data_IF_094402403034
#
_entry.id   IF_094402403034
#
_cell.length_a   1.000
_cell.length_b   1.000
_cell.length_c   1.000
_cell.angle_alpha   90.00
_cell.angle_beta   90.00
_cell.angle_gamma   90.00
#
_symmetry.space_group_name_H-M   'P 1'
#
loop_
_entity.id
_entity.type
_entity.pdbx_description
1 polymer ?
#
# COMPACT_ATOMS: atom_id res chain seq x y z
N UNK A 1 -4.39 13.30 30.90
CA UNK A 1 -3.71 12.09 31.56
C UNK A 1 -2.56 12.90 30.70
N UNK A 2 -1.28 13.22 31.39
CA UNK A 2 -0.05 13.68 31.04
C UNK A 2 0.83 12.26 31.31
N UNK A 3 1.26 11.38 30.06
CA UNK A 3 1.64 9.81 30.03
C UNK A 3 3.11 10.38 29.68
N UNK A 4 3.44 9.90 30.76
CA UNK A 4 5.00 10.53 31.27
C UNK A 4 5.84 9.05 30.16
N UNK A 5 5.88 9.63 28.78
CA UNK A 5 6.68 8.78 27.85
C UNK A 5 8.17 9.61 27.64
N UNK A 6 9.07 9.04 28.08
CA UNK A 6 10.39 9.42 28.19
C UNK A 6 11.03 9.52 27.24
N UNK A 7 10.21 8.23 26.54
CA UNK A 7 11.05 8.00 24.94
C UNK A 7 9.87 7.71 23.66
N UNK A 8 10.57 8.57 22.84
CA UNK A 8 9.03 8.41 21.37
C UNK A 8 8.14 9.79 21.19
N UNK A 9 7.46 9.45 19.99
CA UNK A 9 6.84 10.77 20.00
C UNK A 9 4.85 10.32 20.02
N UNK A 10 4.81 11.92 20.06
CA UNK A 10 3.25 11.49 20.62
C UNK A 10 2.23 10.98 19.37
N UNK A 11 1.53 9.75 19.51
CA UNK A 11 0.25 9.59 18.82
C UNK A 11 -0.66 10.83 17.90
N UNK A 12 -0.84 10.81 17.03
CA UNK A 12 -1.79 12.05 16.93
C UNK A 12 -1.44 13.94 16.84
N UNK A 13 -0.02 13.64 16.88
CA UNK A 13 0.51 15.17 16.44
C UNK A 13 1.19 15.20 15.18
N UNK A 14 0.84 16.05 14.47
CA UNK A 14 0.96 16.43 13.18
C UNK A 14 2.58 16.61 12.85
N UNK A 15 3.55 16.75 13.74
CA UNK A 15 4.54 17.00 14.12
C UNK A 15 5.49 15.58 14.36
N UNK A 16 4.70 15.13 14.49
CA UNK A 16 4.92 13.57 15.18
C UNK A 16 5.46 12.76 13.60
N UNK A 17 4.81 12.90 12.75
CA UNK A 17 4.60 12.12 11.36
C UNK A 17 6.26 13.10 10.48
N UNK A 18 6.36 14.53 10.78
CA UNK A 18 7.09 14.94 10.10
C UNK A 18 8.91 14.80 10.71
N UNK A 19 8.86 14.67 12.30
CA UNK A 19 9.98 14.30 13.07
C UNK A 19 10.14 12.97 12.32
N UNK A 20 9.71 11.53 12.73
CA UNK A 20 9.21 10.11 12.09
C UNK A 20 10.12 10.41 10.61
N UNK A 21 9.78 11.61 9.60
CA UNK A 21 10.27 10.85 8.42
C UNK A 21 11.60 11.42 8.33
N UNK A 22 11.95 12.81 9.08
CA UNK A 22 13.12 13.37 9.47
C UNK A 22 14.04 12.66 10.04
N UNK A 23 13.81 11.82 10.76
CA UNK A 23 15.00 11.13 11.31
C UNK A 23 15.22 9.98 10.59
N UNK A 24 14.42 8.92 9.47
CA UNK A 24 14.79 8.54 8.86
C UNK A 24 14.87 8.77 7.09
N UNK A 25 15.07 10.46 7.11
CA UNK A 25 15.54 10.23 6.09
C UNK A 25 16.99 10.06 5.67
N UNK A 26 17.74 10.19 6.98
CA UNK A 26 19.48 10.10 6.53
C UNK A 26 19.56 8.06 6.74
N UNK A 27 18.96 7.34 7.11
CA UNK A 27 18.59 5.84 6.44
C UNK A 27 18.22 5.90 5.32
N UNK A 28 16.94 6.41 4.86
CA UNK A 28 17.06 6.54 3.39
C UNK A 28 18.38 6.68 2.19
N UNK A 29 19.26 7.69 2.69
CA UNK A 29 20.32 8.34 1.88
C UNK A 29 21.23 6.94 1.95
N UNK A 30 21.35 6.49 3.46
CA UNK A 30 22.55 5.61 3.62
C UNK A 30 22.06 4.14 2.67
N UNK A 31 20.73 4.07 2.74
CA UNK A 31 20.16 2.96 1.29
C UNK A 31 20.53 2.98 0.41
N UNK A 32 20.36 4.49 -0.25
CA UNK A 32 20.43 4.55 -1.66
C UNK A 32 21.98 5.17 -2.11
N UNK A 33 22.62 5.51 -1.08
CA UNK A 33 24.09 5.83 -1.39
C UNK A 33 25.26 5.09 -0.96
N UNK A 34 25.38 4.44 0.41
CA UNK A 34 26.50 3.95 0.64
C UNK A 34 25.77 2.35 0.39
N UNK A 35 24.42 1.71 0.61
CA UNK A 35 24.03 0.75 0.40
C UNK A 35 23.48 0.56 -1.34
N UNK A 36 23.99 1.36 -1.72
CA UNK A 36 23.15 1.23 -3.54
C UNK A 36 22.15 0.53 -3.39
N UNK A 37 21.31 0.29 -3.12
CA UNK A 37 19.79 -0.49 -3.10
C UNK A 37 18.87 0.02 -3.51
N UNK A 38 18.66 -0.55 -5.39
CA UNK A 38 18.17 0.05 -6.06
C UNK A 38 17.08 0.24 -6.21
N UNK A 39 16.55 -0.83 -5.44
CA UNK A 39 14.64 -0.79 -5.85
C UNK A 39 14.21 -0.87 -4.03
N UNK A 40 14.24 0.58 -3.67
CA UNK A 40 13.49 0.75 -2.05
C UNK A 40 12.55 1.53 -2.09
N UNK A 41 11.66 1.37 -1.28
CA UNK A 41 10.40 2.53 -1.34
C UNK A 41 10.00 1.93 0.23
N UNK A 42 9.91 3.24 0.51
CA UNK A 42 8.96 3.44 2.06
C UNK A 42 8.22 4.33 2.28
N UNK A 43 7.14 4.25 2.67
CA UNK A 43 5.45 4.41 3.30
C UNK A 43 5.13 4.54 4.89
N UNK A 44 5.56 5.54 5.48
CA UNK A 44 6.25 5.49 6.89
C UNK A 44 7.12 4.80 7.29
N UNK A 45 6.52 3.78 8.47
CA UNK A 45 7.30 2.99 8.98
C UNK A 45 7.39 1.16 8.01
N UNK A 46 6.45 1.61 6.77
CA UNK A 46 6.62 0.41 6.12
C UNK A 46 7.62 0.44 5.11
N UNK A 47 8.49 -0.66 5.27
CA UNK A 47 9.46 -0.32 4.09
C UNK A 47 9.71 -1.71 3.47
N UNK A 48 10.08 -1.44 2.10
CA UNK A 48 10.09 -2.98 1.02
C UNK A 48 11.73 -2.40 0.03
N UNK A 49 12.54 -3.76 0.28
CA UNK A 49 13.27 -3.94 -0.75
C UNK A 49 13.39 -5.17 -1.59
N UNK A 50 13.98 -5.15 -2.89
CA UNK A 50 13.95 -5.90 -3.93
C UNK A 50 15.38 -6.47 -4.51
N UNK A 51 15.71 -7.14 -4.08
CA UNK A 51 17.27 -7.51 -4.86
C UNK A 51 16.96 -8.89 -5.59
N UNK A 52 17.82 -9.46 -6.42
CA UNK A 52 18.23 -10.11 -7.38
C UNK A 52 17.36 -11.97 -6.77
N UNK A 53 18.77 -12.03 -5.12
CA UNK A 53 19.03 -13.03 -4.30
C UNK A 53 18.21 -13.06 -3.08
N UNK A 54 17.90 -13.61 -2.34
CA UNK A 54 17.48 -13.78 -1.25
C UNK A 54 18.78 -13.45 -0.14
N UNK A 55 20.03 -14.10 -0.56
CA UNK A 55 21.24 -13.99 0.48
C UNK A 55 21.80 -12.50 0.24
N UNK A 56 21.47 -11.41 -0.84
CA UNK A 56 21.06 -10.38 -0.64
C UNK A 56 20.73 -9.65 0.17
N UNK A 57 19.38 -10.12 0.21
CA UNK A 57 18.22 -9.75 1.07
C UNK A 57 18.42 -9.86 2.93
N UNK A 58 19.24 -10.64 3.12
CA UNK A 58 19.33 -10.97 4.64
C UNK A 58 20.63 -10.40 4.56
N UNK A 59 21.71 -10.54 3.97
CA UNK A 59 22.96 -9.68 4.37
C UNK A 59 22.35 -8.08 4.45
N UNK A 60 21.64 -7.41 4.13
CA UNK A 60 20.89 -6.06 3.87
C UNK A 60 20.26 -6.00 4.99
N UNK A 61 19.09 -6.62 5.43
CA UNK A 61 18.37 -6.84 6.69
C UNK A 61 19.56 -6.95 8.09
N UNK A 62 20.78 -7.99 7.90
CA UNK A 62 21.53 -7.70 9.03
C UNK A 62 22.19 -6.35 9.10
N UNK A 63 22.38 -5.67 8.16
CA UNK A 63 22.94 -4.22 7.94
C UNK A 63 21.93 -3.08 8.64
N UNK A 64 20.45 -3.52 7.63
CA UNK A 64 19.37 -2.41 8.65
C UNK A 64 19.20 -2.83 9.92
N UNK A 65 19.53 -3.69 10.38
CA UNK A 65 19.34 -4.34 12.24
C UNK A 65 20.63 -3.32 12.86
N UNK A 66 21.48 -3.48 12.10
CA UNK A 66 22.44 -2.41 13.06
C UNK A 66 22.19 -1.26 12.83
N UNK A 67 21.94 -0.44 12.02
CA UNK A 67 21.95 0.81 11.43
C UNK A 67 20.62 1.25 12.44
N UNK A 68 19.58 1.00 12.50
CA UNK A 68 18.75 0.92 13.19
C UNK A 68 18.79 0.90 14.60
N UNK A 69 19.34 -0.04 15.11
CA UNK A 69 19.79 -0.11 16.43
C UNK A 69 20.68 0.76 16.92
N UNK A 70 21.58 1.48 16.36
CA UNK A 70 22.10 2.77 16.69
C UNK A 70 21.11 4.13 16.61
N UNK A 71 20.36 3.87 16.18
CA UNK A 71 19.20 5.03 15.92
C UNK A 71 18.52 4.53 17.19
N UNK A 72 18.57 3.87 18.34
CA UNK A 72 17.57 3.05 19.21
C UNK A 72 16.57 2.75 18.71
N UNK A 73 16.41 2.40 17.28
CA UNK A 73 15.13 1.54 16.71
C UNK A 73 15.19 0.29 16.44
N UNK A 74 13.91 -0.80 16.37
CA UNK A 74 14.06 -1.94 16.53
C UNK A 74 12.98 -1.81 15.52
N UNK A 75 13.09 -3.52 14.77
CA UNK A 75 11.74 -3.95 13.74
C UNK A 75 11.19 -4.52 14.67
N UNK A 76 9.92 -4.76 13.92
CA UNK A 76 8.50 -5.56 14.91
C UNK A 76 8.68 -6.93 14.72
N UNK A 77 9.59 -7.68 14.27
CA UNK A 77 10.34 -8.85 13.97
C UNK A 77 9.34 -9.81 13.50
N UNK A 78 8.27 -9.01 12.50
CA UNK A 78 7.88 -9.55 11.05
C UNK A 78 8.19 -9.61 10.13
N UNK A 79 9.67 -9.00 9.66
CA UNK A 79 9.90 -9.32 8.51
C UNK A 79 10.08 -10.23 7.88
N UNK A 80 9.64 -10.13 6.21
CA UNK A 80 9.80 -11.37 5.57
C UNK A 80 10.90 -11.02 4.31
N UNK A 81 11.46 -12.10 3.95
CA UNK A 81 12.22 -12.98 2.77
C UNK A 81 11.36 -13.71 2.03
N UNK A 82 11.11 -13.61 0.62
CA UNK A 82 10.06 -14.38 -0.01
C UNK A 82 10.64 -13.71 -1.44
N UNK A 83 10.07 -14.77 -2.32
CA UNK A 83 10.34 -14.70 -3.84
C UNK A 83 9.03 -14.06 -4.32
N UNK A 84 9.00 -12.89 -5.17
CA UNK A 84 7.50 -12.28 -5.30
C UNK A 84 6.98 -13.40 -6.37
N UNK A 85 6.06 -13.61 -6.64
CA UNK A 85 4.86 -14.80 -7.78
C UNK A 85 4.80 -13.84 -9.05
N UNK A 86 4.49 -14.29 -10.00
CA UNK A 86 4.42 -13.58 -11.68
C UNK A 86 2.92 -13.37 -11.14
N UNK A 87 2.09 -14.27 -10.80
CA UNK A 87 0.54 -13.98 -10.70
C UNK A 87 0.11 -14.12 -9.41
N UNK A 88 -1.42 -14.46 -9.15
CA UNK A 88 -2.07 -14.91 -8.19
C UNK A 88 -2.07 -16.61 -7.99
N UNK A 89 -1.87 -16.98 -9.09
CA UNK A 89 -2.28 -18.70 -9.24
C UNK A 89 -0.68 -19.52 -9.27
N UNK A 90 0.71 -18.86 -9.33
CA UNK A 90 1.53 -18.93 -8.91
C UNK A 90 1.57 -19.87 -7.72
N UNK A 91 2.06 -20.56 -7.45
CA UNK A 91 2.46 -20.73 -6.18
C UNK A 91 4.16 -21.28 -5.63
N UNK A 92 5.04 -20.57 -6.26
CA UNK A 92 6.55 -20.96 -6.02
C UNK A 92 6.82 -19.15 -5.82
N UNK A 93 5.85 -18.22 -5.54
CA UNK A 93 6.05 -17.13 -4.48
C UNK A 93 4.59 -16.51 -4.03
N UNK A 94 4.54 -15.31 -3.56
CA UNK A 94 3.40 -14.77 -3.36
C UNK A 94 3.66 -13.06 -3.83
N UNK A 95 1.98 -12.45 -3.88
CA UNK A 95 2.23 -11.12 -4.10
C UNK A 95 2.77 -10.33 -3.00
N UNK A 96 3.22 -9.37 -3.01
CA UNK A 96 3.84 -8.22 -2.22
C UNK A 96 2.48 -7.31 -1.72
N UNK A 97 2.52 -7.37 -0.59
CA UNK A 97 1.76 -6.26 -0.04
C UNK A 97 1.87 -4.73 0.37
N UNK A 98 1.37 -3.96 -0.57
CA UNK A 98 2.44 -2.45 0.08
C UNK A 98 1.17 -1.78 0.08
N UNK A 99 1.33 -0.71 0.75
CA UNK A 99 0.06 0.58 0.15
C UNK A 99 -1.05 0.33 -0.06
N UNK A 100 -1.50 -0.83 0.46
CA UNK A 100 -2.94 -0.99 -0.08
C UNK A 100 -3.66 -2.29 -1.13
N UNK A 101 -2.10 -2.33 -1.88
CA UNK A 101 -2.14 -3.23 -3.39
C UNK A 101 -1.57 -4.38 -2.85
N UNK A 102 -1.55 -5.60 -3.47
CA UNK A 102 -1.09 -7.08 -3.92
C UNK A 102 -0.49 -6.96 -5.36
N UNK A 103 1.14 -6.58 -4.93
CA UNK A 103 1.70 -6.66 -6.34
C UNK A 103 2.67 -8.18 -6.91
N UNK A 104 1.93 -8.06 -8.07
CA UNK A 104 2.89 -9.43 -8.84
C UNK A 104 3.63 -9.01 -9.91
N UNK A 105 4.47 -9.72 -10.60
CA UNK A 105 5.07 -9.56 -11.76
C UNK A 105 4.39 -8.90 -13.31
N UNK A 106 3.32 -9.99 -13.26
CA UNK A 106 2.21 -8.95 -14.29
C UNK A 106 0.86 -9.03 -13.45
N UNK A 107 0.70 -8.57 -12.74
CA UNK A 107 -0.73 -7.56 -12.34
C UNK A 107 -0.01 -7.10 -10.77
N UNK A 108 -1.12 -6.51 -10.66
CA UNK A 108 -1.39 -5.15 -9.51
C UNK A 108 -3.00 -5.76 -9.18
N UNK A 109 -3.32 -6.33 -7.73
CA UNK A 109 -4.37 -6.33 -7.38
C UNK A 109 -4.54 -5.61 -6.20
N UNK A 110 -6.28 -4.84 -5.98
CA UNK A 110 -6.42 -4.65 -4.61
C UNK A 110 -5.90 -5.42 -3.58
N UNK A 111 -5.65 -5.07 -2.17
CA UNK A 111 -5.64 -5.68 -0.80
C UNK A 111 -7.35 -6.02 -1.01
N UNK A 112 -7.19 -7.15 -0.22
CA UNK A 112 -8.31 -8.16 -0.06
C UNK A 112 -9.71 -7.04 0.82
N UNK A 113 -9.22 -6.78 2.19
CA UNK A 113 -9.81 -5.85 3.07
C UNK A 113 -10.64 -4.28 2.21
N UNK A 114 -9.53 -3.55 1.19
CA UNK A 114 -10.17 -2.70 0.26
C UNK A 114 -11.31 -3.32 -0.82
N UNK A 115 -10.87 -4.12 -1.57
CA UNK A 115 -11.53 -4.85 -2.46
C UNK A 115 -13.08 -5.58 -1.80
N UNK A 116 -13.15 -5.64 -0.92
CA UNK A 116 -14.24 -6.22 0.22
C UNK A 116 -15.15 -4.69 0.72
N UNK A 117 -14.94 -4.15 1.13
CA UNK A 117 -15.32 -2.73 1.54
C UNK A 117 -15.96 -1.75 0.37
N UNK A 118 -14.91 -1.70 -0.96
CA UNK A 118 -15.58 -1.59 -2.03
C UNK A 118 -16.54 -2.14 -2.81
N UNK A 119 -16.89 -3.28 -2.65
CA UNK A 119 -18.09 -4.46 -2.91
C UNK A 119 -19.31 -3.94 -1.90
N UNK A 120 -18.74 -3.97 -0.66
CA UNK A 120 -19.82 -3.52 -0.26
C UNK A 120 -20.83 -2.09 0.09
N UNK A 121 -19.75 -1.47 -0.73
CA UNK A 121 -20.50 -0.07 -0.76
C UNK A 121 -21.13 -0.05 -1.57
N UNK A 122 -20.97 -0.44 -3.24
CA UNK A 122 -21.07 -0.40 -4.51
C UNK A 122 -22.67 -1.44 -4.50
N UNK A 123 -22.49 -2.49 -3.40
CA UNK A 123 -24.02 -3.05 -2.86
C UNK A 123 -25.19 -2.89 -2.40
N UNK A 124 -24.09 -1.82 -1.30
CA UNK A 124 -25.32 -0.49 -0.87
C UNK A 124 -26.00 0.13 -1.50
N UNK A 125 -25.43 1.05 -2.44
CA UNK A 125 -25.66 1.71 -3.51
C UNK A 125 -26.67 1.49 -4.37
N UNK A 126 -26.54 -0.09 -4.96
CA UNK A 126 -27.32 -1.05 -6.08
C UNK A 126 -28.83 -0.89 -5.36
N UNK A 127 -29.20 -1.19 -3.99
CA UNK A 127 -29.70 -1.15 -3.17
C UNK A 127 -30.84 -0.22 -3.61
N UNK A 128 -30.25 1.06 -3.70
CA UNK A 128 -31.40 2.42 -3.86
C UNK A 128 -32.03 2.25 -5.21
N UNK A 129 -33.28 2.29 -4.93
CA UNK A 129 -34.12 2.29 -6.11
C UNK A 129 -33.69 4.03 -6.58
N UNK A 130 -33.70 5.26 -5.97
CA UNK A 130 -34.09 6.61 -6.25
C UNK A 130 -32.10 6.86 -6.18
N UNK A 131 -31.64 6.64 -6.95
CA UNK A 131 -30.31 7.21 -6.43
C UNK A 131 -29.46 7.89 -7.82
N UNK A 132 -29.55 9.24 -7.66
CA UNK A 132 -28.79 9.99 -8.92
C UNK A 132 -27.40 9.64 -9.09
N UNK A 133 -26.98 9.61 -10.68
CA UNK A 133 -26.52 9.35 -11.46
C UNK A 133 -25.05 9.93 -10.90
N UNK A 134 -24.69 11.77 -10.34
CA UNK A 134 -23.89 12.23 -9.18
C UNK A 134 -23.77 11.47 -8.15
N UNK A 135 -24.71 11.65 -7.14
CA UNK A 135 -24.52 10.84 -5.82
C UNK A 135 -24.07 9.43 -5.92
N UNK A 136 -24.02 8.85 -6.58
CA UNK A 136 -24.05 7.33 -6.98
C UNK A 136 -22.03 7.78 -7.15
N UNK A 137 -21.81 8.75 -8.09
CA UNK A 137 -20.23 8.37 -9.05
C UNK A 137 -19.48 8.98 -7.86
N UNK A 138 -20.11 9.90 -7.27
CA UNK A 138 -19.40 11.13 -5.65
C UNK A 138 -19.16 9.91 -4.30
N UNK A 139 -19.85 9.33 -3.74
CA UNK A 139 -19.54 8.26 -2.89
C UNK A 139 -18.91 6.89 -3.59
N UNK A 140 -18.59 6.52 -4.86
CA UNK A 140 -17.82 5.59 -5.03
C UNK A 140 -16.23 6.34 -6.11
N UNK A 141 -16.17 7.69 -6.10
CA UNK A 141 -14.84 8.49 -6.45
C UNK A 141 -14.10 7.46 -5.87
N UNK A 142 -13.66 7.82 -4.55
CA UNK A 142 -12.29 7.52 -4.34
C UNK A 142 -12.19 5.69 -4.28
N UNK A 143 -13.10 4.72 -4.48
CA UNK A 143 -12.94 3.61 -4.72
C UNK A 143 -12.79 3.45 -6.21
N UNK A 144 -12.69 4.31 -7.17
CA UNK A 144 -12.13 4.36 -8.85
C UNK A 144 -10.48 4.59 -8.45
N UNK A 145 -10.20 5.67 -7.95
CA UNK A 145 -8.43 5.63 -7.69
C UNK A 145 -7.79 4.42 -7.22
N UNK A 146 -8.49 3.55 -6.65
CA UNK A 146 -7.50 2.13 -5.87
C UNK A 146 -7.86 1.49 -7.17
N UNK A 147 -9.73 1.20 -7.82
CA UNK A 147 -9.45 0.39 -9.07
C UNK A 147 -8.35 0.95 -10.45
N UNK A 148 -8.24 2.04 -10.27
CA UNK A 148 -7.10 2.82 -12.25
C UNK A 148 -6.07 2.21 -11.74
N UNK A 149 -5.43 1.85 -10.41
CA UNK A 149 -4.22 1.20 -10.01
C UNK A 149 -3.91 -0.01 -10.26
N UNK A 150 -5.11 -0.79 -10.28
CA UNK A 150 -4.92 -2.10 -10.11
C UNK A 150 -5.63 -2.84 -11.69
N UNK A 151 -5.42 -4.15 -12.07
CA UNK A 151 -5.85 -4.48 -12.61
C UNK A 151 -7.55 -5.05 -12.35
N UNK A 152 -8.50 -4.11 -12.56
CA UNK A 152 -10.09 -4.27 -11.59
C UNK A 152 -10.80 -4.04 -12.66
N UNK A 153 -10.62 -3.64 -14.16
CA UNK A 153 -11.79 -3.45 -14.99
C UNK A 153 -12.61 -4.29 -15.01
N UNK A 154 -12.72 -5.72 -14.96
CA UNK A 154 -13.68 -7.11 -14.64
C UNK A 154 -14.72 -6.61 -13.44
N UNK A 155 -13.78 -6.45 -12.36
CA UNK A 155 -14.47 -6.15 -10.96
C UNK A 155 -15.45 -4.72 -11.09
N UNK A 156 -15.08 -3.70 -11.68
CA UNK A 156 -15.81 -2.70 -11.93
C UNK A 156 -16.85 -3.12 -12.90
N UNK A 157 -16.70 -3.89 -13.89
CA UNK A 157 -18.20 -4.07 -14.73
C UNK A 157 -19.01 -5.56 -13.97
N UNK A 158 -18.72 -6.11 -12.82
CA UNK A 158 -19.15 -6.49 -11.92
C UNK A 158 -20.10 -6.01 -10.92
N UNK A 159 -19.79 -4.96 -10.41
CA UNK A 159 -19.96 -4.35 -9.21
C UNK A 159 -21.09 -3.02 -9.10
N UNK A 160 -20.59 -2.19 -10.60
CA UNK A 160 -21.05 -1.09 -10.75
C UNK A 160 -22.49 -1.21 -11.60
N UNK A 161 -23.47 -0.80 -11.87
CA UNK A 161 -24.54 -1.03 -12.33
C UNK A 161 -24.34 -0.05 -13.60
N UNK A 162 -24.76 -1.34 -14.33
CA UNK A 162 -24.50 -0.99 -16.16
C UNK A 162 -25.14 0.53 -16.41
N UNK A 163 -25.87 0.58 -16.22
CA UNK A 163 -26.28 2.37 -16.40
C UNK A 163 -25.51 3.52 -15.98
N UNK A 164 -25.10 3.32 -15.06
CA UNK A 164 -23.81 4.40 -14.55
C UNK A 164 -22.63 3.68 -14.46
N UNK A 165 -22.21 2.66 -15.45
CA UNK A 165 -20.67 2.26 -15.41
C UNK A 165 -20.55 3.31 -16.52
N UNK A 166 -20.64 3.73 -17.55
CA UNK A 166 -20.09 4.51 -18.89
C UNK A 166 -19.81 5.86 -18.11
N UNK A 167 -20.57 6.37 -17.21
CA UNK A 167 -20.60 7.56 -16.48
C UNK A 167 -19.52 7.81 -15.67
N UNK A 168 -19.58 6.43 -15.15
CA UNK A 168 -18.55 6.39 -13.79
C UNK A 168 -17.16 6.35 -14.64
N UNK A 169 -17.20 6.07 -15.63
CA UNK A 169 -15.41 4.98 -16.04
C UNK A 169 -15.19 6.30 -16.97
N UNK A 170 -15.70 6.70 -17.93
CA UNK A 170 -15.16 8.37 -18.56
C UNK A 170 -15.11 9.31 -18.30
N UNK A 171 -15.80 9.33 -16.94
CA UNK A 171 -15.58 10.86 -16.27
C UNK A 171 -14.36 10.58 -15.14
N UNK A 172 -14.07 9.67 -14.41
CA UNK A 172 -12.94 10.06 -13.86
C UNK A 172 -11.42 9.57 -14.90
N UNK A 173 -11.53 9.52 -16.22
CA UNK A 173 -10.10 9.52 -17.06
C UNK A 173 -10.15 11.42 -17.22
N UNK A 174 -11.00 12.20 -16.42
CA UNK A 174 -10.75 13.35 -17.09
C UNK A 174 -10.46 14.31 -15.88
N UNK A 175 -9.67 13.36 -14.99
CA UNK A 175 -8.67 14.31 -14.02
C UNK A 175 -7.52 14.09 -13.55
#
# INVERSE_FOLDING_TARGET
QIIDNTDGVPIGNYLSQYFANLMLAYFDHWIKEEKRVRYYFRYADDMVFLASTKEELHILLSDIKKYLAALKLTLKGNEQIFPIAENRADKHGRGLDFVGFVFYHNQTLMRKSIKQNFCRMAARLNKKLNISARDYKQKLCSWYGWAKVSNSKHLLKTIIKSQFYDTFVLRCKAV
#
